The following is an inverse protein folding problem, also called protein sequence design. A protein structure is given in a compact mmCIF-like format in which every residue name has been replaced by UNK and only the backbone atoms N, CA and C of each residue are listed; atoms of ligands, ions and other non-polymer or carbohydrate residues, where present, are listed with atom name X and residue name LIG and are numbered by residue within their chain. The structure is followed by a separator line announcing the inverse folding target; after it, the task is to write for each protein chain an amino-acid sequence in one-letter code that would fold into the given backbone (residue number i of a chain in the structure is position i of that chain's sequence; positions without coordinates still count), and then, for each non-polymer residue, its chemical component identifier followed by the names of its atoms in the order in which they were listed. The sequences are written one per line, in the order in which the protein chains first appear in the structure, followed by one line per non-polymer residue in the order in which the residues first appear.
data_IF_298242336881
#
_entry.id   IF_298242336881
#
_cell.length_a   1.000
_cell.length_b   1.000
_cell.length_c   1.000
_cell.angle_alpha   90.00
_cell.angle_beta   90.00
_cell.angle_gamma   90.00
#
_symmetry.space_group_name_H-M   'P 1'
#
loop_
_entity.id
_entity.type
_entity.pdbx_description
1 polymer ?
#
# COMPACT_ATOMS: atom_id res chain seq x y z
N UNK A 1 -16.45 -3.65 -9.22
CA UNK A 1 -16.43 -2.90 -7.77
C UNK A 1 -14.89 -2.69 -6.97
N UNK A 2 -14.49 -1.80 -6.74
CA UNK A 2 -13.32 -1.41 -6.26
C UNK A 2 -12.73 -2.03 -5.05
N UNK A 3 -11.69 -2.82 -5.14
CA UNK A 3 -11.43 -3.77 -3.80
C UNK A 3 -9.73 -3.19 -2.85
N UNK A 4 -9.29 -2.13 -3.62
CA UNK A 4 -8.59 -0.95 -3.22
C UNK A 4 -8.51 0.45 -2.91
N UNK A 5 -8.38 0.60 -1.48
CA UNK A 5 -8.28 1.82 -1.11
C UNK A 5 -6.62 2.82 -1.36
N UNK A 6 -7.16 4.25 -1.32
CA UNK A 6 -6.18 5.02 -2.03
C UNK A 6 -4.76 4.51 -0.46
N UNK A 7 -3.71 4.81 -1.03
CA UNK A 7 -2.45 3.81 -0.11
C UNK A 7 -1.81 4.81 0.83
N UNK A 8 -2.82 6.29 0.80
CA UNK A 8 -1.97 7.69 1.62
C UNK A 8 -3.68 8.03 1.84
N UNK A 9 -3.38 9.74 2.51
CA UNK A 9 -4.06 9.93 2.55
C UNK A 9 -4.63 11.24 1.82
N UNK A 10 -3.81 11.41 0.77
CA UNK A 10 -4.25 12.29 -0.64
C UNK A 10 -4.38 11.78 -1.75
N UNK A 11 -5.08 11.97 -2.42
CA UNK A 11 -5.56 11.60 -4.06
C UNK A 11 -5.11 12.23 -5.11
N UNK A 12 -3.94 13.44 -4.49
CA UNK A 12 -3.13 14.36 -5.69
C UNK A 12 -2.09 13.68 -6.64
N UNK A 13 -2.90 13.22 -7.80
CA UNK A 13 -2.37 12.11 -8.51
C UNK A 13 -1.09 13.02 -9.35
N UNK A 14 0.24 13.23 -9.08
CA UNK A 14 1.03 14.16 -10.23
C UNK A 14 1.64 13.26 -11.41
N UNK A 15 1.72 11.90 -11.24
CA UNK A 15 2.28 11.48 -12.35
C UNK A 15 1.53 10.26 -12.26
N UNK A 16 0.94 9.49 -13.86
CA UNK A 16 -0.40 8.68 -14.14
C UNK A 16 0.36 7.61 -14.82
N UNK A 17 -0.56 6.69 -14.77
CA UNK A 17 0.27 5.51 -15.38
C UNK A 17 0.37 5.45 -16.67
N UNK A 18 1.69 5.59 -17.23
CA UNK A 18 1.51 5.86 -18.63
C UNK A 18 1.70 6.64 -19.09
N UNK A 19 1.28 7.86 -18.71
CA UNK A 19 1.03 9.32 -19.01
C UNK A 19 1.94 9.86 -19.77
N UNK A 20 2.47 10.81 -18.80
CA UNK A 20 3.44 12.14 -19.68
C UNK A 20 4.83 10.83 -19.49
N UNK A 21 5.03 10.00 -19.22
CA UNK A 21 6.37 8.26 -18.93
C UNK A 21 5.64 7.81 -19.70
N UNK A 22 5.92 7.56 -20.89
CA UNK A 22 5.16 5.87 -21.12
C UNK A 22 6.30 4.52 -20.14
N UNK A 23 7.14 4.97 -19.20
CA UNK A 23 7.65 3.81 -19.11
C UNK A 23 7.17 3.91 -17.21
N UNK A 24 5.86 4.81 -16.83
CA UNK A 24 6.04 5.54 -15.89
C UNK A 24 5.05 3.83 -15.81
N UNK A 25 5.40 2.77 -14.41
CA UNK A 25 4.05 1.27 -14.61
C UNK A 25 3.25 1.87 -12.72
N UNK A 26 3.27 2.59 -12.62
CA UNK A 26 2.45 3.15 -11.29
C UNK A 26 1.86 4.40 -11.40
N UNK A 27 1.40 5.25 -10.20
CA UNK A 27 1.31 6.18 -10.15
C UNK A 27 1.72 7.37 -9.04
N UNK A 28 1.95 8.25 -8.81
CA UNK A 28 2.62 9.11 -7.92
C UNK A 28 1.62 10.08 -7.20
N UNK A 29 1.69 9.85 -5.98
CA UNK A 29 0.77 10.67 -5.17
C UNK A 29 1.47 11.46 -4.34
N UNK A 30 1.70 12.70 -4.39
CA UNK A 30 2.38 14.17 -3.41
C UNK A 30 1.40 15.04 -2.80
N UNK A 31 2.40 15.23 -1.79
CA UNK A 31 2.15 15.82 -0.39
C UNK A 31 2.80 16.67 -0.09
N UNK A 32 3.12 17.78 0.54
CA UNK A 32 4.28 18.00 1.46
C UNK A 32 3.22 17.98 2.94
N UNK A 33 4.45 17.48 3.67
CA UNK A 33 4.38 17.17 5.29
C UNK A 33 4.62 15.90 5.21
N UNK A 34 3.53 15.49 6.64
CA UNK A 34 3.72 14.18 7.06
C UNK A 34 2.25 13.57 6.84
N UNK A 35 2.65 12.39 5.73
CA UNK A 35 1.85 11.75 5.06
C UNK A 35 1.48 10.46 5.35
N UNK A 36 0.78 9.41 5.99
CA UNK A 36 1.34 7.90 6.35
C UNK A 36 0.89 7.32 5.19
N UNK A 37 1.47 6.01 4.72
CA UNK A 37 1.11 5.12 3.95
C UNK A 37 0.00 4.24 4.40
N UNK A 38 -0.78 3.65 4.00
CA UNK A 38 -1.49 2.46 4.08
C UNK A 38 -1.37 1.83 3.09
N UNK A 39 -1.79 0.33 3.67
CA UNK A 39 -1.95 -0.92 2.58
C UNK A 39 -3.67 -0.98 2.17
N UNK A 40 -3.07 -0.59 1.06
CA UNK A 40 -4.46 -0.43 0.01
C UNK A 40 -5.72 -1.64 0.28
N UNK A 41 -5.13 -2.82 0.53
CA UNK A 41 -5.69 -4.33 0.52
C UNK A 41 -5.21 -4.87 1.57
N UNK A 42 -5.96 -5.81 2.45
CA UNK A 42 -5.39 -6.44 3.27
C UNK A 42 -4.29 -7.63 2.38
N UNK A 43 -3.49 -8.09 3.12
CA UNK A 43 -2.39 -9.06 2.25
C UNK A 43 -1.23 -9.75 3.64
N UNK A 44 -0.44 -9.89 2.79
CA UNK A 44 1.52 -10.38 3.10
C UNK A 44 2.07 -9.98 2.56
N UNK A 45 2.87 -9.43 3.35
CA UNK A 45 3.85 -8.73 2.80
C UNK A 45 4.90 -9.55 2.24
N UNK A 46 5.13 -9.35 1.38
CA UNK A 46 5.88 -9.95 0.38
C UNK A 46 7.62 -9.51 0.13
N UNK A 47 8.00 -7.93 0.36
CA UNK A 47 8.98 -7.55 0.79
C UNK A 47 9.09 -6.47 1.52
N UNK A 48 9.85 -6.32 2.42
CA UNK A 48 9.80 -4.76 2.74
C UNK A 48 11.34 -4.23 2.95
N UNK A 49 12.29 -3.86 1.96
CA UNK A 49 13.90 -3.59 1.72
C UNK A 49 14.29 -2.47 1.41
N UNK A 50 15.20 -2.01 1.39
CA UNK A 50 15.58 -1.25 0.56
C UNK A 50 16.43 -1.21 -0.54
N UNK A 51 15.91 -0.53 -1.79
CA UNK A 51 16.23 -0.40 -3.02
C UNK A 51 17.16 0.76 -3.69
N UNK A 52 17.96 0.86 -4.73
CA UNK A 52 18.91 2.02 -5.13
C UNK A 52 17.46 2.69 -5.45
N UNK A 53 16.46 2.18 -6.45
CA UNK A 53 15.46 2.71 -7.13
C UNK A 53 14.21 3.07 -6.26
N UNK A 54 13.63 2.22 -5.84
CA UNK A 54 12.95 2.13 -4.82
C UNK A 54 12.65 3.17 -3.78
N UNK A 55 13.94 2.97 -3.43
CA UNK A 55 14.32 3.38 -1.79
C UNK A 55 13.81 2.46 -1.02
N UNK A 56 13.22 3.16 0.51
CA UNK A 56 12.36 2.51 1.43
C UNK A 56 11.29 1.54 0.69
N UNK A 57 10.72 0.43 0.77
CA UNK A 57 9.85 0.07 -0.22
C UNK A 57 9.16 -1.15 0.63
N UNK A 58 7.77 -1.51 0.23
CA UNK A 58 7.14 -2.42 1.24
C UNK A 58 6.63 -2.92 -0.47
N UNK A 59 6.56 -4.38 -0.39
CA UNK A 59 5.41 -5.01 -1.46
C UNK A 59 4.28 -5.51 -0.40
N UNK A 60 2.87 -6.04 -0.98
CA UNK A 60 2.36 -6.66 -0.04
C UNK A 60 1.31 -7.42 -1.06
N UNK A 61 1.24 -9.00 -1.00
CA UNK A 61 0.44 -10.23 -2.38
C UNK A 61 -0.83 -9.89 -1.70
N UNK A 62 -2.00 -9.57 -2.40
CA UNK A 62 -2.81 -9.98 -1.95
C UNK A 62 -4.22 -11.05 -2.50
N UNK A 63 -4.66 -11.53 -2.26
CA UNK A 63 -5.90 -12.92 -2.62
C UNK A 63 -6.95 -12.07 -2.82
N UNK A 64 -7.81 -11.69 -3.83
CA UNK A 64 -8.97 -10.91 -3.81
C UNK A 64 -10.07 -11.65 -4.67
N UNK A 65 -10.90 -12.71 -4.26
CA UNK A 65 -12.13 -13.31 -4.91
C UNK A 65 -11.34 -14.11 -5.77
N UNK A 66 -10.43 -14.80 -4.87
CA UNK A 66 -9.91 -15.76 -6.01
C UNK A 66 -8.36 -15.69 -7.12
N UNK A 67 -7.82 -13.97 -7.06
CA UNK A 67 -7.20 -13.84 -7.85
C UNK A 67 -5.92 -13.19 -7.11
N UNK A 68 -4.78 -13.44 -7.47
CA UNK A 68 -3.95 -12.90 -7.23
C UNK A 68 -3.57 -11.51 -7.39
N UNK A 69 -2.94 -10.33 -6.58
CA UNK A 69 -2.53 -9.28 -6.76
C UNK A 69 -0.92 -8.59 -5.72
N UNK A 70 -0.67 -7.76 -6.60
CA UNK A 70 0.72 -7.15 -5.77
C UNK A 70 0.65 -5.85 -5.74
N UNK A 71 0.88 -4.93 -4.38
CA UNK A 71 1.05 -3.40 -4.28
C UNK A 71 2.33 -3.35 -3.93
N UNK A 72 3.10 -2.02 -4.55
CA UNK A 72 4.50 -1.64 -4.21
C UNK A 72 4.12 0.30 -3.90
N UNK A 73 4.72 0.04 -2.85
CA UNK A 73 4.89 1.46 -2.22
C UNK A 73 6.40 1.79 -1.76
N UNK A 74 7.09 2.81 -2.38
CA UNK A 74 8.34 3.11 -2.77
C UNK A 74 8.09 4.52 -2.13
N UNK A 75 9.73 5.09 -2.05
CA UNK A 75 10.49 6.42 -1.73
C UNK A 75 9.78 6.53 -0.61
N UNK A 76 9.37 5.88 0.47
CA UNK A 76 9.49 5.65 2.13
C UNK A 76 9.88 6.51 2.25
N UNK A 77 9.97 6.96 3.88
CA UNK A 77 10.55 7.98 4.65
C UNK A 77 11.41 7.17 5.32
N UNK A 78 13.12 7.35 5.28
CA UNK A 78 14.03 6.53 5.51
C UNK A 78 13.22 6.09 7.31
N UNK A 79 13.66 4.84 7.66
CA UNK A 79 13.47 3.99 9.09
C UNK A 79 11.69 4.16 9.33
N UNK A 80 11.18 4.83 8.24
CA UNK A 80 9.45 4.47 8.82
C UNK A 80 8.63 3.27 8.34
N UNK A 81 9.24 2.62 7.50
CA UNK A 81 8.57 1.04 7.76
C UNK A 81 8.16 0.50 8.71
N UNK A 82 7.45 0.10 8.74
CA UNK A 82 6.38 -0.86 10.27
C UNK A 82 6.52 -2.21 10.38
N UNK A 83 6.30 -2.50 9.24
CA UNK A 83 6.21 -4.25 8.86
C UNK A 83 7.22 -4.85 7.76
N UNK A 84 7.48 -5.95 7.99
CA UNK A 84 8.50 -6.56 7.29
C UNK A 84 8.26 -8.11 6.46
N UNK A 85 9.28 -8.56 5.58
CA UNK A 85 8.56 -9.65 4.95
C UNK A 85 8.02 -10.47 6.12
N UNK A 86 6.78 -11.29 5.12
CA UNK A 86 5.86 -12.13 6.36
C UNK A 86 4.84 -11.82 6.91
N UNK A 87 4.57 -10.73 7.29
CA UNK A 87 3.83 -10.23 8.44
C UNK A 87 2.52 -10.00 7.22
N UNK A 88 1.09 -10.05 8.22
CA UNK A 88 -0.08 -9.62 7.78
C UNK A 88 -0.40 -8.54 7.78
N UNK A 89 -1.25 -7.58 6.97
CA UNK A 89 -1.50 -6.36 7.06
C UNK A 89 -3.34 -6.48 6.42
N UNK A 90 -3.58 -5.48 7.70
CA UNK A 90 -5.15 -4.95 7.54
C UNK A 90 -5.31 -4.03 6.30
N UNK A 91 -6.77 -4.13 5.65
CA UNK A 91 -6.36 -2.57 4.30
C UNK A 91 -6.73 -1.42 5.65
N UNK A 92 -5.87 -0.16 5.04
CA UNK A 92 -5.95 0.58 5.99
C UNK A 92 -4.90 0.83 6.80
N UNK A 93 -4.62 -0.53 6.93
CA UNK A 93 -2.99 -0.23 8.42
C UNK A 93 -2.23 0.73 7.66
N UNK A 94 -1.38 1.68 9.06
CA UNK A 94 -0.70 2.77 8.53
C UNK A 94 0.97 1.11 8.32
N UNK A 95 1.51 1.45 6.77
CA UNK A 95 2.82 0.85 6.84
C UNK A 95 4.02 1.54 7.03
N UNK A 96 4.10 3.05 7.08
CA UNK A 96 5.34 3.91 6.82
C UNK A 96 4.53 5.19 6.65
N UNK A 97 5.80 5.82 5.95
CA UNK A 97 5.89 7.84 6.05
C UNK A 97 5.78 7.78 4.76
N UNK A 98 5.28 8.80 3.71
CA UNK A 98 5.64 9.34 2.65
C UNK A 98 6.87 9.92 2.68
N UNK A 99 8.07 9.64 1.99
CA UNK A 99 9.08 10.13 1.88
C UNK A 99 10.18 10.55 0.56
N UNK A 100 11.18 10.45 0.28
CA UNK A 100 12.01 11.03 -0.79
C UNK A 100 13.25 9.88 -1.10
N UNK A 101 13.09 8.72 -0.56
CA UNK A 101 14.26 7.97 -0.50
C UNK A 101 14.46 7.29 -1.96
N UNK A 102 15.30 6.96 -2.78
CA UNK A 102 15.45 5.83 -3.53
C UNK A 102 15.63 7.17 -4.50
N UNK A 103 15.37 6.72 -5.80
CA UNK A 103 15.27 7.19 -7.40
C UNK A 103 14.33 8.22 -7.68
N UNK A 104 14.22 9.52 -6.45
CA UNK A 104 13.35 10.46 -6.29
C UNK A 104 13.46 11.83 -5.90
N UNK A 105 12.76 13.17 -6.97
CA UNK A 105 13.59 14.21 -6.78
C UNK A 105 12.41 15.31 -5.88
N UNK A 106 11.64 14.39 -5.37
CA UNK A 106 10.93 15.03 -4.70
C UNK A 106 10.02 14.37 -3.82
N UNK A 107 9.04 14.39 -2.70
CA UNK A 107 8.38 13.88 -1.67
C UNK A 107 7.13 13.06 -2.41
N UNK A 108 7.09 12.11 -2.70
CA UNK A 108 5.71 11.55 -3.04
C UNK A 108 6.03 10.15 -2.74
N UNK A 109 4.55 9.12 -2.62
CA UNK A 109 4.73 8.04 -2.81
C UNK A 109 4.65 7.36 -4.51
N UNK A 110 5.18 6.47 -5.15
CA UNK A 110 5.12 6.03 -6.04
C UNK A 110 4.42 4.40 -5.78
N UNK A 111 3.02 4.19 -6.62
CA UNK A 111 2.44 3.29 -6.09
C UNK A 111 2.28 2.34 -7.29
N UNK A 112 2.72 1.64 -7.35
CA UNK A 112 2.32 0.14 -8.12
C UNK A 112 1.16 -0.77 -8.07
N UNK A 113 0.48 -1.25 -8.88
CA UNK A 113 -0.70 -2.64 -8.68
C UNK A 113 -0.30 -3.22 -9.58
N UNK A 114 -0.25 -4.56 -9.42
CA UNK A 114 -0.37 -5.53 -10.20
C UNK A 114 -1.23 -6.50 -9.99
N UNK A 115 -1.53 -7.24 -11.25
CA UNK A 115 -2.89 -7.99 -11.36
C UNK A 115 -1.75 -9.30 -11.97
N UNK A 116 -1.60 -9.98 -10.15
CA UNK A 116 -0.62 -10.52 -10.79
C UNK A 116 0.58 -10.35 -9.63
N UNK A 117 1.94 -11.41 -9.87
CA UNK A 117 2.83 -10.80 -8.90
C UNK A 117 3.72 -9.92 -9.82
N UNK A 118 4.38 -9.02 -8.37
CA UNK A 118 5.48 -7.81 -9.35
C UNK A 118 6.86 -8.97 -9.65
N UNK A 119 7.07 -8.52 -11.10
CA UNK A 119 8.42 -8.88 -11.40
C UNK A 119 9.13 -7.88 -12.31
N UNK A 120 10.36 -7.85 -12.42
CA UNK A 120 11.43 -6.67 -12.75
C UNK A 120 10.98 -6.05 -13.85
N UNK A 121 10.32 -6.47 -14.88
CA UNK A 121 9.35 -6.25 -16.36
C UNK A 121 8.52 -5.55 -15.97
N UNK A 122 7.85 -5.66 -15.26
CA UNK A 122 6.24 -5.21 -14.39
C UNK A 122 5.80 -5.26 -15.35
N UNK A 123 5.24 -6.52 -16.31
CA UNK A 123 4.65 -6.65 -17.51
C UNK A 123 3.28 -7.29 -17.15
N UNK A 124 2.91 -7.21 -15.48
CA UNK A 124 1.41 -7.26 -14.87
C UNK A 124 1.00 -6.18 -14.19
N UNK A 125 1.88 -4.74 -14.46
CA UNK A 125 0.95 -3.60 -14.01
C UNK A 125 0.24 -3.26 -14.58
N UNK A 126 -0.86 -2.62 -13.78
CA UNK A 126 -2.10 -2.12 -14.33
C UNK A 126 -2.28 -0.66 -13.74
N UNK A 127 -2.95 0.00 -14.46
CA UNK A 127 -3.51 1.54 -13.82
C UNK A 127 -4.33 1.20 -12.86
N UNK A 128 -3.64 1.54 -11.48
CA UNK A 128 -4.29 1.49 -10.22
C UNK A 128 -5.46 2.56 -9.77
N UNK A 129 -5.52 3.47 -11.21
CA UNK A 129 -6.83 4.52 -10.69
C UNK A 129 -8.12 3.97 -11.58
N UNK A 130 -7.69 2.76 -12.14
CA UNK A 130 -8.64 1.70 -12.59
C UNK A 130 -9.56 0.94 -11.20
N UNK A 131 -8.68 0.79 -10.35
CA UNK A 131 -9.01 -0.17 -9.07
C UNK A 131 -8.99 0.72 -8.35
N UNK A 132 -8.78 1.65 -7.90
CA UNK A 132 -8.54 2.68 -6.38
C UNK A 132 -10.05 2.91 -6.33
N UNK A 133 -10.79 2.65 -4.87
CA UNK A 133 -12.09 3.09 -4.75
C UNK A 133 -11.97 4.22 -3.71
N UNK A 134 -13.12 4.49 -3.39
CA UNK A 134 -13.35 5.41 -2.12
C UNK A 134 -13.76 4.95 -0.87
N UNK A 135 -13.32 4.05 -0.61
CA UNK A 135 -13.78 3.57 0.55
C UNK A 135 -14.29 2.60 0.89
N UNK A 136 -14.86 1.85 -0.08
CA UNK A 136 -15.66 0.56 -0.18
C UNK A 136 -14.80 -0.84 -0.31
N UNK A 137 -12.79 -0.92 -0.53
CA UNK A 137 -12.16 -1.43 -0.83
C UNK A 137 -12.26 -2.90 0.27
N UNK A 138 -13.43 -2.77 1.35
CA UNK A 138 -13.28 -3.42 2.43
C UNK A 138 -13.50 -5.16 1.77
N UNK A 139 -13.72 -4.80 1.64
CA UNK A 139 -13.31 -5.11 1.81
C UNK A 139 -13.89 -5.79 2.41
N UNK A 140 -13.78 -5.97 1.70
CA UNK A 140 -14.61 -5.95 2.91
C UNK A 140 -14.21 -6.49 2.90
N UNK A 141 -14.48 -7.10 2.99
CA UNK A 141 -14.61 -7.40 3.52
C UNK A 141 -13.83 -7.57 4.32
N UNK A 142 -14.45 -8.16 4.52
CA UNK A 142 -13.73 -8.10 5.32
C UNK A 142 -14.19 -8.28 5.99
N UNK A 143 -14.64 -8.27 5.83
CA UNK A 143 -13.88 -8.79 6.34
C UNK A 143 -14.24 -8.81 6.84
N UNK A 144 -14.36 -8.66 7.03
CA UNK A 144 -14.09 -8.51 7.17
C UNK A 144 -13.75 -8.04 8.24
N UNK A 145 -13.61 -8.03 7.97
CA UNK A 145 -13.33 -7.55 8.82
C UNK A 145 -13.80 -7.05 9.72
N UNK A 146 -14.29 -7.43 9.55
CA UNK A 146 -14.00 -6.39 10.39
C UNK A 146 -13.71 -6.29 11.23
N UNK A 147 -14.12 -6.86 11.43
CA UNK A 147 -13.52 -6.35 12.11
C UNK A 147 -13.27 -5.76 13.13
N UNK A 148 -13.15 -5.72 12.78
CA UNK A 148 -12.54 -5.89 13.37
C UNK A 148 -12.26 -4.81 13.82
N UNK A 149 -12.46 -5.06 13.85
CA UNK A 149 -11.77 -4.28 14.12
C UNK A 149 -11.66 -3.57 14.71
N UNK A 150 -12.22 -4.26 15.16
CA UNK A 150 -11.56 -2.77 15.00
C UNK A 150 -11.70 -2.40 15.58
N UNK A 151 -11.94 -2.05 15.71
CA UNK A 151 -11.83 -1.34 15.91
C UNK A 151 -11.28 -0.89 16.13
N UNK A 152 -11.93 -1.54 16.05
CA UNK A 152 -10.82 -1.62 16.36
C UNK A 152 -10.17 -1.21 16.29
N UNK A 153 -10.68 -1.46 16.96
CA UNK A 153 -10.12 -1.32 17.24
C UNK A 153 -9.13 -0.94 17.20
N UNK A 154 -10.22 -1.16 16.79
CA UNK A 154 -9.50 -1.22 16.92
C UNK A 154 -8.97 -1.21 17.19
N UNK A 155 -9.48 -1.57 17.21
CA UNK A 155 -8.71 -1.61 17.62
C UNK A 155 -8.27 -1.75 17.65
N UNK A 156 -8.89 -1.95 17.39
CA UNK A 156 -8.11 -2.01 16.86
C UNK A 156 -7.46 -2.21 17.57
N UNK A 157 -7.92 -2.41 17.71
CA UNK A 157 -6.71 -2.29 17.73
C UNK A 157 -6.46 -2.54 17.70
N UNK A 158 -6.86 -3.54 17.47
CA UNK A 158 -6.39 -3.68 17.36
C UNK A 158 -5.99 -4.03 17.50
N UNK A 159 -6.60 -3.70 17.49
CA UNK A 159 -5.30 -3.83 17.56
C UNK A 159 -5.19 -4.66 17.43
N UNK A 160 -5.87 -4.37 18.24
CA UNK A 160 -4.88 -5.11 17.97
C UNK A 160 -5.33 -5.44 18.35
N UNK A 161 -5.76 -5.86 18.72
CA UNK A 161 -5.64 -5.72 18.91
C UNK A 161 -4.68 -5.98 19.29
N UNK A 162 -5.73 -5.77 18.96
CA UNK A 162 -5.20 -6.29 19.05
C UNK A 162 -4.14 -6.78 19.08
N UNK A 163 -5.26 -6.40 18.76
CA UNK A 163 -4.62 -6.72 18.21
C UNK A 163 -4.12 -7.00 18.54
N UNK A 164 -3.73 -7.11 18.46
CA UNK A 164 -3.52 -6.91 18.17
C UNK A 164 -2.87 -6.62 17.80
N UNK A 165 -3.76 -6.61 17.67
CA UNK A 165 -3.05 -6.73 17.39
C UNK A 165 -2.60 -6.47 17.76
N UNK A 166 -2.60 -6.03 17.26
CA UNK A 166 -1.76 -5.82 17.45
C UNK A 166 -1.32 -5.48 17.62
N UNK A 167 -1.88 -5.70 17.85
CA UNK A 167 -0.68 -5.39 17.62
C UNK A 167 -0.55 -5.49 17.98
N UNK A 168 -1.15 -5.12 17.61
CA UNK A 168 -0.50 -5.03 17.76
C UNK A 168 0.04 -5.06 17.31
N UNK A 169 -0.19 -4.66 17.18
CA UNK A 169 0.42 -3.83 17.20
C UNK A 169 0.48 -4.34 16.67
N UNK A 170 -0.82 -4.20 16.75
CA UNK A 170 0.15 -3.64 16.20
C UNK A 170 0.21 -3.92 16.37
#
# INVERSE_FOLDING_TARGET
MAKFIYPTDTTRVTSGFRGSRPDHHGIDLAESGYHPIYAAASGRVSRSYISSSYGECIMIVHTIDGVTWETVYAHMRSGSRTVKEGDYVTQGQTIGVMGNTGDSSGQHLHFELHKGSWNINKSNAVNPLDYLGKGDGGGTTEPSDKPLQPKGLGIATSKYPEGWGINLYS
#
